data_IF_166037548756
#
_entry.id   IF_166037548756
#
_cell.length_a   1.000
_cell.length_b   1.000
_cell.length_c   1.000
_cell.angle_alpha   90.00
_cell.angle_beta   90.00
_cell.angle_gamma   90.00
#
_symmetry.space_group_name_H-M   'P 1'
#
loop_
_entity.id
_entity.type
_entity.pdbx_description
1 polymer ?
#
# COMPACT_ATOMS: atom_id res chain seq x y z
N UNK A 1 3.74 -4.69 -18.70
CA UNK A 1 4.77 -4.49 -17.75
C UNK A 1 5.61 -5.48 -17.19
N UNK A 2 6.69 -5.36 -17.10
CA UNK A 2 7.87 -6.53 -16.48
C UNK A 2 8.06 -6.18 -14.81
N UNK A 3 7.17 -7.00 -14.36
CA UNK A 3 7.83 -6.59 -12.36
C UNK A 3 8.44 -6.70 -11.97
N UNK A 4 8.94 -5.52 -11.52
CA UNK A 4 10.91 -5.02 -10.32
C UNK A 4 11.24 -6.12 -9.77
N UNK A 5 10.21 -6.94 -9.05
CA UNK A 5 10.34 -7.58 -7.50
C UNK A 5 10.59 -6.84 -6.30
N UNK A 6 9.95 -5.27 -6.32
CA UNK A 6 9.89 -4.71 -5.33
C UNK A 6 8.50 -4.50 -5.13
N UNK A 7 8.66 -4.26 -3.46
CA UNK A 7 7.01 -3.91 -3.26
C UNK A 7 7.82 -2.71 -1.55
N UNK A 8 6.73 -1.84 -1.95
CA UNK A 8 7.22 -1.29 -1.12
C UNK A 8 6.25 -0.66 0.03
N UNK A 9 6.51 -0.20 1.18
CA UNK A 9 5.00 -0.33 2.16
C UNK A 9 5.01 1.42 2.96
N UNK A 10 4.32 1.53 2.56
CA UNK A 10 4.03 2.84 3.51
C UNK A 10 3.09 2.77 4.73
N UNK A 11 3.09 3.01 6.03
CA UNK A 11 1.58 2.68 6.99
C UNK A 11 1.63 3.72 8.39
N UNK A 12 0.85 3.93 8.85
CA UNK A 12 0.40 4.78 10.07
C UNK A 12 0.81 4.07 11.31
N UNK A 13 1.17 2.43 10.92
CA UNK A 13 1.58 1.68 12.47
C UNK A 13 2.40 1.75 13.56
N UNK A 14 3.79 2.47 13.11
CA UNK A 14 4.82 2.36 13.69
C UNK A 14 5.55 1.50 13.50
N UNK A 15 6.46 1.20 14.37
CA UNK A 15 7.70 0.00 13.96
C UNK A 15 7.64 -0.73 15.69
N UNK A 16 6.86 -0.48 16.55
CA UNK A 16 6.77 -0.75 17.81
C UNK A 16 5.74 -2.11 18.14
N UNK A 17 5.24 -2.48 17.55
CA UNK A 17 4.28 -3.71 17.26
C UNK A 17 4.33 -4.51 16.12
N UNK A 18 3.84 -5.97 16.31
CA UNK A 18 3.72 -7.25 14.94
C UNK A 18 3.59 -6.68 13.56
N UNK A 19 2.58 -5.55 13.57
CA UNK A 19 1.44 -5.55 12.40
C UNK A 19 2.56 -5.20 10.85
N UNK A 20 3.76 -4.50 10.89
CA UNK A 20 4.22 -4.55 10.01
C UNK A 20 5.02 -5.81 9.92
N UNK A 21 5.15 -6.42 10.64
CA UNK A 21 6.28 -7.76 10.66
C UNK A 21 5.30 -9.19 9.69
N UNK A 22 4.11 -8.82 10.04
CA UNK A 22 2.68 -9.48 9.58
C UNK A 22 2.75 -9.76 8.43
N UNK A 23 2.51 -7.93 7.54
CA UNK A 23 1.95 -7.91 6.39
C UNK A 23 3.72 -8.37 5.73
N UNK A 24 4.70 -8.30 6.10
CA UNK A 24 5.94 -8.53 5.00
C UNK A 24 5.36 -10.15 5.27
N UNK A 25 5.13 -10.93 6.20
CA UNK A 25 4.91 -12.64 6.12
C UNK A 25 3.91 -12.99 5.47
N UNK A 26 3.07 -11.99 5.19
CA UNK A 26 1.95 -12.52 4.07
C UNK A 26 2.63 -11.30 2.52
N UNK A 27 3.31 -10.87 2.41
CA UNK A 27 3.83 -10.72 0.80
C UNK A 27 4.73 -11.72 0.34
N UNK A 28 5.56 -11.95 1.51
CA UNK A 28 6.51 -13.57 1.06
C UNK A 28 6.03 -14.69 1.03
N UNK A 29 4.58 -14.75 1.71
CA UNK A 29 3.84 -15.94 1.77
C UNK A 29 3.80 -16.57 0.25
N UNK A 30 3.53 -15.39 -0.09
CA UNK A 30 3.10 -15.56 -1.93
C UNK A 30 4.26 -15.24 -3.03
N UNK A 31 5.13 -14.63 -2.67
CA UNK A 31 6.20 -14.31 -3.28
C UNK A 31 7.61 -14.47 -2.43
N UNK A 32 8.27 -15.33 -2.35
CA UNK A 32 8.97 -15.58 -0.88
C UNK A 32 10.60 -14.64 -1.33
N UNK A 33 10.89 -14.44 -3.04
CA UNK A 33 11.75 -13.00 -3.47
C UNK A 33 11.58 -12.07 -4.00
N UNK A 34 10.82 -11.59 -3.28
CA UNK A 34 10.19 -10.13 -3.39
C UNK A 34 11.21 -9.24 -2.15
N UNK A 35 11.89 -8.19 -3.22
CA UNK A 35 12.37 -7.25 -2.08
C UNK A 35 11.37 -6.09 -1.49
N UNK A 36 11.11 -6.22 -0.02
CA UNK A 36 10.83 -5.47 0.97
C UNK A 36 11.11 -4.41 0.72
N UNK A 37 10.76 -2.72 0.65
CA UNK A 37 11.31 -1.60 1.23
C UNK A 37 10.35 -0.93 1.55
N UNK A 38 10.89 -0.69 3.00
CA UNK A 38 9.59 0.35 4.33
C UNK A 38 10.17 1.47 3.02
N UNK A 39 9.17 2.25 2.86
CA UNK A 39 9.23 3.96 2.89
C UNK A 39 8.96 4.49 3.80
N UNK A 40 7.99 4.02 4.99
CA UNK A 40 7.86 4.63 6.75
C UNK A 40 6.70 3.75 7.03
N UNK A 41 6.94 3.70 7.96
CA UNK A 41 5.53 3.52 8.98
C UNK A 41 5.43 4.15 10.09
N UNK A 42 6.01 5.68 9.75
CA UNK A 42 5.66 6.81 10.48
C UNK A 42 5.00 7.80 10.38
N UNK A 43 4.19 7.34 9.90
CA UNK A 43 3.00 8.60 9.50
C UNK A 43 2.03 8.46 10.80
N UNK A 44 2.14 9.72 11.33
CA UNK A 44 0.63 9.67 12.35
C UNK A 44 -0.21 9.33 11.51
N UNK A 45 -0.79 8.50 13.07
CA UNK A 45 -2.21 8.04 12.76
C UNK A 45 -3.25 8.13 12.39
N UNK A 46 -3.66 7.77 11.55
CA UNK A 46 -5.17 8.02 10.82
C UNK A 46 -4.76 9.52 9.68
N UNK A 47 -3.45 9.90 9.41
CA UNK A 47 -3.22 11.29 8.90
C UNK A 47 -2.97 10.82 7.37
N UNK A 48 -4.17 10.42 6.60
CA UNK A 48 -3.84 10.27 4.83
C UNK A 48 -3.32 11.14 4.32
N UNK A 49 -3.84 12.41 4.87
CA UNK A 49 -2.94 13.10 3.60
C UNK A 49 -1.88 13.61 3.54
N UNK A 50 -1.07 13.15 5.45
CA UNK A 50 0.57 12.99 5.35
C UNK A 50 0.73 11.47 4.73
N UNK A 51 0.60 10.46 5.04
CA UNK A 51 0.48 9.47 3.91
C UNK A 51 0.35 9.89 2.16
N UNK A 52 -0.15 10.47 1.59
CA UNK A 52 -0.38 10.90 0.77
C UNK A 52 0.72 11.22 -0.29
N UNK A 53 1.09 12.77 0.57
CA UNK A 53 2.45 13.26 0.43
C UNK A 53 3.70 12.43 0.55
N UNK A 54 3.57 11.93 1.69
CA UNK A 54 4.92 11.26 1.78
C UNK A 54 5.21 9.79 0.70
N UNK A 55 3.81 8.94 0.27
CA UNK A 55 4.07 8.49 -1.06
C UNK A 55 4.56 9.01 -2.15
N UNK A 56 3.97 10.18 -2.55
CA UNK A 56 4.11 10.84 -3.93
C UNK A 56 5.51 11.72 -3.86
N UNK A 57 5.95 11.66 -2.59
CA UNK A 57 7.40 12.37 -2.50
C UNK A 57 8.77 11.21 -2.88
N UNK A 58 8.02 10.03 -2.57
CA UNK A 58 9.07 8.31 -2.72
C UNK A 58 9.20 7.55 -4.02
N UNK A 59 7.86 7.53 -4.05
CA UNK A 59 7.84 6.52 -5.00
C UNK A 59 8.22 5.98 -6.69
N UNK A 60 8.70 7.77 -7.17
CA UNK A 60 9.16 7.85 -8.23
C UNK A 60 10.65 7.60 -8.49
N UNK A 61 11.67 7.59 -7.13
CA UNK A 61 12.72 6.99 -6.96
C UNK A 61 13.00 5.38 -7.02
N UNK A 62 11.68 4.70 -7.27
CA UNK A 62 12.11 3.48 -7.53
C UNK A 62 11.60 2.85 -8.91
N UNK A 63 12.48 1.43 -9.42
CA UNK A 63 12.17 1.31 -10.88
C UNK A 63 10.59 0.79 -11.19
N UNK A 64 10.73 1.33 -12.70
CA UNK A 64 8.95 1.03 -13.39
C UNK A 64 9.14 -0.49 -12.88
N UNK A 65 7.77 -0.70 -12.94
CA UNK A 65 7.16 -2.23 -12.39
C UNK A 65 7.52 -2.65 -11.23
N UNK A 66 7.68 -1.49 -9.81
CA UNK A 66 7.61 -1.61 -8.51
C UNK A 66 5.76 -1.21 -8.12
N UNK A 67 5.75 -1.90 -6.95
CA UNK A 67 4.38 -2.50 -6.35
C UNK A 67 4.02 -1.17 -5.09
N UNK A 68 3.56 -0.49 -4.91
CA UNK A 68 3.77 0.59 -3.26
C UNK A 68 2.33 0.35 -3.12
N UNK A 69 2.79 -0.49 -1.80
CA UNK A 69 1.36 -0.66 -0.91
C UNK A 69 1.08 0.36 0.27
N UNK A 70 0.33 1.28 0.20
CA UNK A 70 -0.15 2.15 1.25
C UNK A 70 -0.70 2.21 2.49
N UNK A 71 -0.87 1.89 3.51
CA UNK A 71 -1.90 1.80 4.22
C UNK A 71 -2.30 2.83 5.36
N UNK A 72 -2.98 3.76 5.08
CA UNK A 72 -3.28 4.64 6.38
C UNK A 72 -4.71 4.90 6.01
N UNK A 73 -5.63 4.28 6.97
CA UNK A 73 -6.83 3.71 6.87
C UNK A 73 -7.81 3.76 8.07
N UNK A 74 -8.13 4.98 8.66
CA UNK A 74 -9.41 5.32 9.80
C UNK A 74 -10.63 4.38 9.22
N UNK A 75 -10.75 4.57 8.11
CA UNK A 75 -11.88 3.45 7.58
C UNK A 75 -12.10 2.12 7.50
N UNK A 76 -11.12 1.36 8.17
CA UNK A 76 -10.83 -0.08 8.27
C UNK A 76 -12.32 -0.45 8.74
N UNK A 77 -12.47 -1.51 8.32
CA UNK A 77 -13.75 -2.58 8.96
C UNK A 77 -15.13 -1.81 8.07
N UNK A 78 -15.14 -0.62 7.40
CA UNK A 78 -16.51 0.10 6.94
C UNK A 78 -16.66 -0.20 5.47
N UNK A 79 -17.46 0.76 4.46
CA UNK A 79 -17.96 0.57 3.24
C UNK A 79 -16.44 1.37 2.34
N UNK A 80 -15.98 1.62 2.63
CA UNK A 80 -14.55 2.09 2.11
C UNK A 80 -13.65 0.77 1.22
N UNK A 81 -13.55 1.09 0.08
CA UNK A 81 -12.86 -0.10 -0.66
C UNK A 81 -11.53 0.12 -0.48
N UNK A 82 -10.98 -1.54 -0.92
CA UNK A 82 -9.76 -1.53 -0.96
C UNK A 82 -9.11 -1.46 -2.84
N UNK A 83 -8.44 -0.89 -3.31
CA UNK A 83 -8.09 -0.37 -4.50
C UNK A 83 -6.58 -1.14 -5.27
N UNK A 84 -6.64 -1.36 -5.93
CA UNK A 84 -5.36 -1.62 -7.20
C UNK A 84 -5.57 -1.31 -8.18
N UNK A 85 -4.18 0.04 -8.69
CA UNK A 85 -4.42 0.55 -10.10
C UNK A 85 -3.13 0.74 -10.72
N UNK A 86 -3.09 0.90 -11.76
CA UNK A 86 -1.38 1.25 -12.72
C UNK A 86 -1.41 2.75 -12.88
N UNK A 87 -0.43 3.13 -12.68
CA UNK A 87 -0.54 4.80 -12.99
C UNK A 87 1.49 4.89 -13.43
N UNK A 88 1.78 5.29 -14.64
CA UNK A 88 3.23 5.71 -15.12
C UNK A 88 4.34 4.32 -14.91
N UNK A 89 3.86 3.17 -15.51
CA UNK A 89 4.03 2.03 -15.26
C UNK A 89 4.61 0.92 -13.56
N UNK A 90 3.97 1.64 -12.65
CA UNK A 90 3.81 1.41 -11.48
C UNK A 90 2.71 0.86 -10.73
N UNK A 91 2.44 0.01 -9.72
CA UNK A 91 0.96 -0.67 -9.80
C UNK A 91 0.97 0.08 -8.02
N UNK A 92 0.02 0.46 -7.65
CA UNK A 92 -0.55 1.13 -6.13
C UNK A 92 -1.76 0.33 -5.43
N UNK A 93 -1.49 0.17 -4.29
CA UNK A 93 -3.01 -0.71 -3.49
C UNK A 93 -2.78 -0.12 -2.02
N UNK A 94 -4.37 -0.12 -1.69
CA UNK A 94 -4.52 0.08 -0.59
C UNK A 94 -6.02 0.82 -0.42
N UNK A 95 -6.17 1.87 0.80
CA UNK A 95 -7.58 1.99 1.20
C UNK A 95 -7.81 3.24 -0.37
N UNK A 96 -9.04 3.01 -0.59
CA UNK A 96 -9.66 4.58 -1.72
C UNK A 96 -10.07 5.22 -0.51
N UNK A 97 -9.78 6.39 0.26
CA UNK A 97 -9.69 7.17 1.15
C UNK A 97 -8.80 8.71 0.81
N UNK A 98 -8.32 8.39 -0.30
CA UNK A 98 -7.65 10.20 -0.97
C UNK A 98 -6.23 9.42 -0.68
N UNK A 99 -5.64 8.49 -0.14
CA UNK A 99 -4.42 8.11 0.03
C UNK A 99 -3.49 8.50 -1.00
N UNK A 100 -4.06 8.03 -2.22
CA UNK A 100 -3.32 8.36 -3.53
C UNK A 100 -3.68 9.81 -4.48
N UNK A 101 -4.15 10.52 -3.64
CA UNK A 101 -4.88 11.82 -4.34
C UNK A 101 -4.09 12.59 -4.95
N UNK A 102 -2.40 12.46 -4.39
CA UNK A 102 -1.37 13.54 -5.06
C UNK A 102 -0.68 12.48 -6.28
N UNK A 103 -0.87 11.29 -6.59
CA UNK A 103 -0.40 10.79 -7.72
C UNK A 103 -1.03 11.56 -8.92
N UNK A 104 -0.36 12.46 -10.09
CA UNK A 104 -0.86 12.93 -11.13
C UNK A 104 -1.18 12.29 -12.29
N UNK A 105 -0.28 11.22 -12.56
CA UNK A 105 -0.49 10.21 -13.50
C UNK A 105 -1.53 9.60 -13.93
N UNK A 106 -1.88 9.43 -15.53
CA UNK A 106 -3.11 8.71 -15.43
C UNK A 106 -3.22 7.57 -14.98
N UNK A 107 -4.14 6.93 -14.88
CA UNK A 107 -4.29 5.31 -14.95
C UNK A 107 -4.84 4.91 -15.64
N UNK A 108 -4.24 3.39 -15.69
CA UNK A 108 -4.53 3.06 -17.70
C UNK A 108 -5.44 1.59 -16.86
N UNK A 109 -5.53 0.76 -15.39
CA UNK A 109 -5.89 0.27 -15.15
C UNK A 109 -6.39 -0.15 -13.58
N UNK A 110 -7.78 -0.09 -13.10
CA UNK A 110 -8.00 -0.15 -11.90
C UNK A 110 -8.84 -1.27 -11.57
N UNK A 111 -8.54 -2.00 -10.40
CA UNK A 111 -9.72 -3.14 -9.76
C UNK A 111 -10.03 -2.50 -8.14
N UNK A 112 -11.29 -2.82 -7.96
CA UNK A 112 -11.62 -3.04 -6.49
C UNK A 112 -10.89 -4.54 -6.16
N UNK A 113 -10.35 -4.67 -4.84
CA UNK A 113 -10.34 -5.90 -4.15
C UNK A 113 -10.88 -6.19 -3.26
N UNK A 114 -11.25 -7.42 -3.16
CA UNK A 114 -12.22 -7.98 -2.22
C UNK A 114 -11.60 -8.51 -1.32
N UNK A 115 -12.40 -8.35 -0.14
CA UNK A 115 -11.78 -8.93 1.20
C UNK A 115 -11.41 -10.41 1.15
N UNK A 116 -10.66 -10.98 1.72
CA UNK A 116 -10.76 -12.24 1.95
C UNK A 116 -11.76 -12.53 3.03
N UNK A 117 -12.53 -13.62 3.34
CA UNK A 117 -13.26 -14.35 4.48
C UNK A 117 -12.74 -14.15 5.41
N UNK A 118 -11.40 -14.54 5.55
CA UNK A 118 -10.84 -14.28 6.80
C UNK A 118 -9.66 -13.21 7.11
N UNK A 119 -10.09 -11.92 6.60
CA UNK A 119 -9.89 -11.08 7.11
C UNK A 119 -10.57 -10.12 8.42
N UNK A 120 -9.45 -10.11 9.14
CA UNK A 120 -9.88 -9.29 10.03
C UNK A 120 -10.24 -8.29 9.72
N UNK A 121 -11.44 -7.28 10.97
CA UNK A 121 -12.16 -5.99 10.55
C UNK A 121 -11.72 -5.00 11.08
N UNK A 122 -10.16 -4.75 11.99
CA UNK A 122 -9.48 -4.00 12.04
C UNK A 122 -8.28 -4.22 11.50
N UNK A 123 -7.92 -5.12 10.40
CA UNK A 123 -6.42 -5.29 9.65
C UNK A 123 -7.09 -6.06 8.75
N UNK A 124 -7.02 -5.17 7.71
CA UNK A 124 -7.12 -6.42 6.19
C UNK A 124 -5.70 -6.01 5.74
N UNK A 125 -4.72 -5.62 6.54
CA UNK A 125 -3.29 -5.43 5.86
C UNK A 125 -2.34 -6.73 5.68
N UNK A 126 -3.29 -7.84 6.20
CA UNK A 126 -2.68 -9.30 6.33
C UNK A 126 -3.42 -10.34 5.10
#
# INVERSE_FOLDING_TARGET
MKPSGIVTLLTDFGIDDAYVGAMKGAVLAVHARTTLIDVTHGVRPFAVLQGAFLLDTAWRSFPVGTVHVAVVDPGVGTSRKAIAFRAADHIFTGPDNGLFTFLTEPISEMVELAAPPEAAPTFHGR
#
